data_IF_290408207899
#
_entry.id   IF_290408207899
#
_cell.length_a   1.000
_cell.length_b   1.000
_cell.length_c   1.000
_cell.angle_alpha   90.00
_cell.angle_beta   90.00
_cell.angle_gamma   90.00
#
_symmetry.space_group_name_H-M   'P 1'
#
loop_
_entity.id
_entity.type
_entity.pdbx_description
1 polymer ?
#
# COMPACT_ATOMS: atom_id res chain seq x y z
N UNK A 1 2.48 8.01 23.27
CA UNK A 1 1.48 8.83 23.11
C UNK A 1 -0.28 8.47 23.56
N UNK A 2 -0.72 8.98 24.57
CA UNK A 2 -1.56 8.55 24.91
C UNK A 2 -3.24 9.16 24.27
N UNK A 3 -3.21 8.78 22.80
CA UNK A 3 -4.00 8.95 22.00
C UNK A 3 -4.69 7.67 21.78
N UNK A 4 -5.99 7.72 21.69
CA UNK A 4 -7.31 7.02 21.63
C UNK A 4 -7.43 6.96 20.31
N UNK A 5 -7.66 6.40 19.26
CA UNK A 5 -7.94 6.08 17.89
C UNK A 5 -9.24 5.60 17.83
N UNK A 6 -10.58 6.12 17.45
CA UNK A 6 -11.72 5.15 17.14
C UNK A 6 -11.82 5.16 15.50
N UNK A 7 -11.71 3.97 14.85
CA UNK A 7 -12.22 3.71 13.64
C UNK A 7 -13.68 4.18 13.35
N UNK A 8 -14.03 4.94 12.50
CA UNK A 8 -15.01 6.11 12.36
C UNK A 8 -15.23 6.41 10.78
N UNK A 9 -16.55 6.37 10.35
CA UNK A 9 -16.85 6.36 8.98
C UNK A 9 -17.78 7.75 9.19
N UNK A 10 -18.04 8.64 7.81
CA UNK A 10 -18.73 9.74 7.74
C UNK A 10 -19.75 9.95 6.60
N UNK A 11 -20.88 10.10 6.93
CA UNK A 11 -22.16 9.31 6.28
C UNK A 11 -22.79 10.80 6.49
N UNK A 12 -23.15 11.55 5.20
CA UNK A 12 -24.02 12.45 5.00
C UNK A 12 -25.83 11.80 5.63
N UNK A 13 -26.90 12.89 6.14
CA UNK A 13 -28.03 12.53 6.79
C UNK A 13 -28.72 11.45 5.36
N UNK A 14 -28.27 12.13 4.40
CA UNK A 14 -29.15 11.65 3.27
C UNK A 14 -28.17 9.93 2.66
N UNK A 15 -27.19 9.77 3.60
CA UNK A 15 -26.82 8.84 3.10
C UNK A 15 -25.38 8.63 2.27
N UNK A 16 -25.18 9.93 1.56
CA UNK A 16 -23.77 10.17 0.52
C UNK A 16 -22.42 10.00 1.81
N UNK A 17 -21.64 9.63 0.90
CA UNK A 17 -20.34 9.38 1.72
C UNK A 17 -19.47 10.34 1.61
N UNK A 18 -18.93 10.91 2.78
CA UNK A 18 -18.10 11.83 3.15
C UNK A 18 -17.16 12.17 3.23
N UNK A 19 -16.42 10.81 3.13
CA UNK A 19 -15.10 10.12 3.48
C UNK A 19 -14.64 8.74 2.61
N UNK A 20 -13.61 8.38 2.10
CA UNK A 20 -13.16 7.11 1.52
C UNK A 20 -13.65 5.96 2.04
N UNK A 21 -13.74 5.88 3.47
CA UNK A 21 -14.15 4.39 3.70
C UNK A 21 -15.56 4.20 3.74
N UNK A 22 -16.26 5.01 3.45
CA UNK A 22 -17.87 4.56 2.40
C UNK A 22 -17.47 3.94 1.63
N UNK A 23 -17.00 4.37 0.44
CA UNK A 23 -17.03 3.24 -0.74
C UNK A 23 -16.02 2.12 -0.66
N UNK A 24 -15.28 2.29 0.25
CA UNK A 24 -14.44 1.09 0.87
C UNK A 24 -15.48 -0.16 1.39
N UNK A 25 -16.36 0.21 2.49
CA UNK A 25 -17.15 -0.60 2.93
C UNK A 25 -18.37 -1.10 2.03
N UNK A 26 -18.74 -0.11 0.97
CA UNK A 26 -19.63 -0.88 0.06
C UNK A 26 -19.20 -1.57 -0.64
N UNK A 27 -18.16 -1.35 -1.18
CA UNK A 27 -17.19 -2.48 -2.56
C UNK A 27 -16.79 -3.68 -1.32
N UNK A 28 -16.36 -3.96 -0.80
CA UNK A 28 -16.17 -5.16 0.35
C UNK A 28 -17.54 -6.26 0.66
N UNK A 29 -18.88 -5.13 1.20
CA UNK A 29 -19.71 -5.58 1.14
C UNK A 29 -20.18 -6.36 -0.08
N UNK A 30 -20.19 -5.65 -1.60
CA UNK A 30 -20.75 -6.30 -3.07
C UNK A 30 -19.65 -7.54 -3.25
N UNK A 31 -18.36 -7.05 -3.14
CA UNK A 31 -17.62 -8.13 -3.27
C UNK A 31 -17.70 -9.74 -2.18
N UNK A 32 -18.08 -9.33 -1.40
CA UNK A 32 -18.66 -10.17 -0.03
C UNK A 32 -20.17 -11.02 -0.52
N UNK A 33 -20.89 -10.68 -0.80
CA UNK A 33 -21.96 -11.07 -1.37
C UNK A 33 -21.58 -11.76 -2.97
N UNK A 34 -21.38 -11.64 -4.17
CA UNK A 34 -20.70 -11.18 -5.22
C UNK A 34 -20.02 -13.39 -5.27
N UNK A 35 -19.27 -13.11 -4.23
CA UNK A 35 -17.99 -14.29 -4.18
C UNK A 35 -18.81 -15.42 -3.50
N UNK A 36 -19.46 -15.14 -2.43
CA UNK A 36 -20.00 -16.12 -1.91
C UNK A 36 -20.78 -16.91 -2.76
N UNK A 37 -21.82 -16.41 -3.32
CA UNK A 37 -22.82 -16.91 -4.35
C UNK A 37 -22.05 -17.78 -5.17
N UNK A 38 -20.85 -17.20 -6.10
CA UNK A 38 -20.09 -17.90 -6.53
C UNK A 38 -19.52 -18.70 -5.72
N UNK A 39 -19.14 -18.68 -4.73
CA UNK A 39 -18.16 -19.87 -3.96
C UNK A 39 -19.27 -21.01 -4.03
N UNK A 40 -20.61 -21.09 -3.94
CA UNK A 40 -21.63 -22.20 -3.33
C UNK A 40 -21.83 -22.99 -4.76
N UNK A 41 -21.08 -22.84 -5.83
CA UNK A 41 -21.15 -23.69 -6.59
C UNK A 41 -19.86 -24.68 -6.59
N UNK A 42 -18.77 -24.06 -6.14
CA UNK A 42 -17.84 -25.15 -5.60
C UNK A 42 -18.04 -25.81 -3.87
N UNK A 43 -18.40 -24.90 -2.82
CA UNK A 43 -18.38 -25.26 -1.64
C UNK A 43 -19.51 -24.70 -0.79
N UNK A 44 -20.63 -25.23 -0.39
CA UNK A 44 -22.14 -24.88 -0.52
C UNK A 44 -21.70 -24.48 1.20
N UNK A 45 -21.20 -24.73 1.87
CA UNK A 45 -20.98 -24.55 3.18
C UNK A 45 -20.50 -22.66 3.51
N UNK A 46 -19.76 -22.25 2.63
CA UNK A 46 -18.97 -20.92 2.71
C UNK A 46 -20.24 -19.61 3.03
N UNK A 47 -20.11 -19.36 3.98
CA UNK A 47 -21.01 -17.86 4.46
C UNK A 47 -20.37 -16.97 3.99
N UNK A 48 -19.43 -16.78 4.13
CA UNK A 48 -18.68 -15.13 4.08
C UNK A 48 -17.09 -15.46 3.22
N UNK A 49 -17.28 -14.32 2.26
CA UNK A 49 -15.92 -14.40 1.43
C UNK A 49 -15.42 -12.98 1.99
N UNK A 50 -14.22 -12.71 2.44
CA UNK A 50 -13.37 -11.50 2.93
C UNK A 50 -11.64 -11.20 2.02
N UNK A 51 -11.78 -9.89 1.44
CA UNK A 51 -11.26 -9.08 0.96
C UNK A 51 -9.67 -9.10 1.97
N UNK A 52 -8.93 -9.60 1.47
CA UNK A 52 -7.57 -9.05 2.35
C UNK A 52 -6.46 -8.39 1.77
N UNK A 53 -5.44 -7.55 2.40
CA UNK A 53 -4.93 -6.95 1.98
C UNK A 53 -3.37 -6.81 2.55
N UNK A 54 -2.50 -6.95 2.12
CA UNK A 54 -1.01 -6.36 2.32
C UNK A 54 -0.44 -5.22 1.69
N UNK A 55 -0.33 -4.26 2.43
CA UNK A 55 0.25 -2.62 1.98
C UNK A 55 1.55 -2.85 1.47
N UNK A 56 2.29 -2.47 1.08
CA UNK A 56 3.77 -2.03 0.71
C UNK A 56 4.00 -0.55 0.88
N UNK A 57 4.40 -0.13 2.20
CA UNK A 57 4.17 1.26 2.15
C UNK A 57 6.03 2.06 2.10
N UNK A 58 6.27 2.02 0.77
CA UNK A 58 7.12 2.82 0.27
C UNK A 58 7.04 4.23 0.77
N UNK A 59 8.96 4.65 0.89
CA UNK A 59 8.78 6.35 1.73
C UNK A 59 10.77 6.57 1.39
N UNK A 60 10.84 7.65 1.50
CA UNK A 60 12.29 8.24 1.57
C UNK A 60 12.26 8.99 2.99
N UNK A 61 13.36 8.96 3.41
CA UNK A 61 14.22 9.48 4.73
C UNK A 61 15.20 10.54 4.12
N UNK A 62 14.97 11.82 5.01
CA UNK A 62 15.58 13.24 4.44
C UNK A 62 16.30 13.24 5.88
N UNK A 63 16.89 13.83 5.88
CA UNK A 63 18.36 14.88 7.11
C UNK A 63 17.19 15.84 7.64
N UNK A 64 16.78 15.81 8.60
CA UNK A 64 16.39 16.94 9.34
C UNK A 64 16.07 18.65 8.63
N UNK A 65 17.84 18.63 9.14
CA UNK A 65 18.33 19.91 8.70
C UNK A 65 18.54 19.97 7.04
N UNK A 66 18.67 18.88 7.00
CA UNK A 66 18.26 19.31 4.96
C UNK A 66 17.18 19.82 4.70
N UNK A 67 16.63 18.85 4.98
CA UNK A 67 14.93 19.10 4.75
C UNK A 67 14.35 20.65 5.16
N UNK A 68 14.84 20.82 6.60
CA UNK A 68 14.52 22.58 6.72
C UNK A 68 14.97 23.69 5.70
N UNK A 69 16.53 23.00 5.15
CA UNK A 69 17.14 23.93 4.45
C UNK A 69 16.53 24.06 3.37
N UNK A 70 15.47 23.56 2.57
CA UNK A 70 14.70 23.10 1.33
C UNK A 70 13.18 23.36 1.49
N UNK A 71 12.80 24.88 1.00
CA UNK A 71 11.54 25.52 0.94
C UNK A 71 10.83 24.81 -0.08
N UNK A 72 11.26 23.96 -1.11
CA UNK A 72 10.58 23.43 -1.94
C UNK A 72 10.28 21.96 -1.39
N UNK A 73 10.73 21.81 -0.62
CA UNK A 73 10.61 20.35 -0.02
C UNK A 73 9.17 20.37 0.77
N UNK A 74 9.40 21.30 1.86
CA UNK A 74 8.64 22.02 2.73
C UNK A 74 7.09 22.13 2.16
N UNK A 75 7.46 22.93 1.52
CA UNK A 75 5.59 23.62 0.66
C UNK A 75 5.44 22.01 -0.49
N UNK A 76 5.84 21.31 -0.79
CA UNK A 76 5.14 20.30 -2.19
C UNK A 76 5.27 19.11 -1.59
N UNK A 77 6.36 18.68 -0.89
CA UNK A 77 6.52 17.03 -0.53
C UNK A 77 8.11 16.55 -1.61
N UNK A 78 8.44 17.74 -2.32
CA UNK A 78 9.41 17.24 -3.44
C UNK A 78 10.28 18.10 -4.02
N UNK A 79 11.25 17.97 -4.55
CA UNK A 79 12.33 18.90 -5.00
C UNK A 79 11.42 19.91 -6.36
N UNK A 80 11.82 20.68 -6.65
CA UNK A 80 11.40 21.96 -7.88
C UNK A 80 12.60 22.13 -8.32
N UNK A 81 13.52 22.45 -7.78
CA UNK A 81 14.73 22.88 -7.89
C UNK A 81 16.27 22.28 -7.62
N UNK A 82 17.25 22.57 -8.31
CA UNK A 82 18.29 21.99 -7.42
C UNK A 82 19.04 20.79 -8.77
N UNK A 83 20.34 20.69 -8.32
CA UNK A 83 20.82 19.49 -9.19
C UNK A 83 20.62 18.02 -8.87
N UNK A 84 21.13 16.98 -10.05
CA UNK A 84 20.61 15.80 -9.59
C UNK A 84 21.63 15.17 -8.39
N UNK A 85 21.18 14.25 -8.07
CA UNK A 85 22.38 13.65 -6.66
C UNK A 85 23.26 12.64 -7.29
N UNK A 86 24.15 13.77 -6.71
CA UNK A 86 25.87 12.55 -7.36
C UNK A 86 25.68 10.99 -6.94
N UNK A 87 24.57 10.67 -5.85
CA UNK A 87 24.10 8.93 -6.02
C UNK A 87 23.44 8.89 -6.94
N UNK A 88 23.14 8.18 -8.06
CA UNK A 88 22.40 7.90 -8.88
C UNK A 88 21.79 6.18 -8.53
N UNK A 89 20.66 6.23 -9.31
CA UNK A 89 20.54 4.18 -9.48
C UNK A 89 20.91 3.43 -10.12
N UNK A 90 22.28 3.40 -10.19
CA UNK A 90 23.13 2.71 -10.71
C UNK A 90 23.11 1.03 -10.96
N UNK A 91 22.29 -0.18 -11.38
CA UNK A 91 22.36 -1.42 -11.19
C UNK A 91 21.87 -1.66 -9.63
N UNK A 92 20.94 -0.86 -9.18
CA UNK A 92 20.16 -0.83 -8.31
C UNK A 92 20.48 -1.22 -7.24
N UNK A 93 21.78 -0.74 -6.48
CA UNK A 93 22.52 -1.50 -5.68
C UNK A 93 22.46 -0.91 -4.04
N UNK A 94 21.96 0.45 -4.29
CA UNK A 94 21.07 0.74 -3.14
C UNK A 94 20.15 -0.46 -2.44
N UNK A 95 19.25 -1.06 -3.30
CA UNK A 95 18.19 -2.32 -2.42
C UNK A 95 18.96 -3.22 -1.98
N UNK A 96 20.10 -3.76 -2.57
CA UNK A 96 20.92 -4.58 -1.71
C UNK A 96 22.10 -4.12 -1.12
N UNK A 97 22.27 -2.91 -0.67
CA UNK A 97 22.94 -2.23 0.48
C UNK A 97 22.70 -2.76 1.73
N UNK A 98 23.20 -2.09 2.58
CA UNK A 98 23.58 -1.89 4.11
C UNK A 98 22.74 -1.05 4.51
N UNK A 99 21.49 -1.09 5.31
CA UNK A 99 20.92 -0.30 5.93
C UNK A 99 21.60 0.64 6.65
N UNK A 100 21.47 1.57 6.75
CA UNK A 100 23.03 2.35 7.66
C UNK A 100 22.12 2.52 9.23
N UNK A 101 23.05 2.71 10.04
CA UNK A 101 22.77 2.19 11.33
C UNK A 101 21.76 3.37 12.03
N UNK A 102 21.20 4.37 11.80
CA UNK A 102 20.74 5.74 12.18
C UNK A 102 18.99 5.12 11.25
N UNK A 103 19.37 4.74 10.33
CA UNK A 103 17.77 4.20 9.65
C UNK A 103 17.71 3.22 10.08
N UNK A 104 18.71 2.01 10.40
CA UNK A 104 17.95 0.78 11.10
C UNK A 104 17.45 1.27 12.66
N UNK A 105 18.01 2.45 13.35
CA UNK A 105 17.41 2.88 14.66
C UNK A 105 16.14 3.45 14.48
N UNK A 106 15.73 4.39 13.53
CA UNK A 106 14.28 4.63 13.33
C UNK A 106 13.25 3.28 12.97
N UNK A 107 13.71 2.38 11.96
CA UNK A 107 12.81 1.37 11.62
C UNK A 107 12.59 0.14 12.87
N UNK A 108 13.28 0.26 14.14
CA UNK A 108 13.33 -0.93 15.38
C UNK A 108 12.31 -0.42 15.55
N UNK A 109 12.42 1.42 15.92
CA UNK A 109 11.71 2.13 16.77
C UNK A 109 10.40 2.03 16.13
N UNK A 110 9.86 2.48 15.18
CA UNK A 110 8.85 2.53 14.19
C UNK A 110 8.40 1.34 14.54
N UNK A 111 8.54 -0.01 14.24
CA UNK A 111 8.38 -1.11 13.92
C UNK A 111 7.59 -1.82 15.66
N UNK A 112 8.67 -1.16 16.45
CA UNK A 112 8.22 -1.37 18.36
C UNK A 112 6.58 -0.89 19.02
N UNK A 113 6.86 0.70 18.04
CA UNK A 113 5.68 1.54 18.28
C UNK A 113 4.17 1.03 17.28
N UNK A 114 4.20 0.39 16.04
CA UNK A 114 3.85 -0.23 15.69
C UNK A 114 2.90 -1.34 15.98
N UNK A 115 3.50 -2.13 16.32
CA UNK A 115 3.24 -3.40 17.18
C UNK A 115 2.83 -3.14 18.31
N UNK A 116 2.84 -2.04 19.07
CA UNK A 116 1.82 -1.46 20.30
C UNK A 116 0.36 -1.01 19.74
N UNK A 117 0.64 -0.56 18.70
CA UNK A 117 -0.74 -0.18 17.97
C UNK A 117 -1.38 -1.06 17.25
N UNK A 118 -1.30 -2.12 17.31
CA UNK A 118 -1.72 -3.30 16.53
C UNK A 118 -1.17 -3.64 15.07
N UNK A 119 -0.47 -3.23 14.59
CA UNK A 119 -0.26 -3.10 13.06
C UNK A 119 1.08 -4.43 13.01
N UNK A 120 0.82 -5.28 12.14
CA UNK A 120 1.61 -6.31 12.26
C UNK A 120 2.62 -6.22 11.30
N UNK A 121 3.47 -5.12 11.48
CA UNK A 121 4.31 -4.62 10.76
C UNK A 121 5.63 -6.36 10.33
N UNK A 122 6.03 -6.82 9.35
CA UNK A 122 6.68 -7.73 9.13
C UNK A 122 7.99 -7.21 8.59
N UNK A 123 8.09 -6.67 7.29
CA UNK A 123 9.28 -6.55 6.44
C UNK A 123 9.68 -4.82 6.80
N UNK A 124 10.85 -4.62 6.97
CA UNK A 124 11.48 -3.29 6.12
C UNK A 124 12.92 -3.50 5.47
N UNK A 125 13.35 -3.03 4.54
CA UNK A 125 13.85 -3.31 3.51
C UNK A 125 14.46 -1.32 2.89
N UNK A 126 15.52 -1.46 1.87
CA UNK A 126 15.89 -0.71 0.93
C UNK A 126 15.18 -0.67 0.08
N UNK A 127 14.45 0.23 -0.23
CA UNK A 127 14.05 0.06 -1.92
C UNK A 127 15.52 0.53 -2.95
N UNK A 128 14.96 0.98 -4.44
CA UNK A 128 15.25 0.97 -5.41
C UNK A 128 16.46 2.49 -5.82
N UNK A 129 15.99 3.31 -5.02
CA UNK A 129 16.49 4.80 -4.88
C UNK A 129 17.30 4.99 -3.77
N UNK A 130 18.01 5.84 -3.69
CA UNK A 130 18.85 6.11 -2.87
C UNK A 130 18.35 6.88 -1.26
N UNK A 131 18.37 6.52 -0.22
CA UNK A 131 16.95 7.03 0.88
C UNK A 131 15.82 6.48 0.73
N UNK A 132 15.52 5.45 -0.38
CA UNK A 132 14.52 5.38 -0.25
C UNK A 132 14.05 4.01 0.75
N UNK A 133 13.19 3.37 1.06
CA UNK A 133 12.83 2.31 2.11
C UNK A 133 11.58 1.48 1.97
N UNK A 134 10.87 1.11 2.44
CA UNK A 134 9.91 0.40 2.06
C UNK A 134 9.39 -0.72 3.52
N UNK A 135 8.01 -0.46 3.97
CA UNK A 135 7.53 -1.26 5.38
C UNK A 135 6.30 -1.59 4.88
N UNK A 136 6.04 -3.09 4.86
CA UNK A 136 5.52 -3.91 5.05
C UNK A 136 4.77 -4.90 6.40
N UNK A 137 3.33 -4.81 5.93
CA UNK A 137 2.76 -5.98 7.26
C UNK A 137 2.26 -7.38 7.12
N UNK A 138 2.23 -8.08 7.98
CA UNK A 138 1.27 -9.61 7.37
C UNK A 138 0.17 -8.88 6.98
N UNK A 139 -0.58 -9.31 5.76
CA UNK A 139 -1.88 -8.98 5.45
C UNK A 139 -2.80 -9.25 6.36
N UNK A 140 -3.93 -8.22 6.08
CA UNK A 140 -5.29 -8.21 7.19
C UNK A 140 -6.52 -8.18 6.24
N UNK A 141 -7.83 -8.23 6.94
CA UNK A 141 -9.30 -7.53 6.14
C UNK A 141 -9.05 -6.41 5.66
N UNK A 142 -9.14 -5.85 4.40
CA UNK A 142 -8.73 -4.95 3.95
C UNK A 142 -8.91 -3.73 4.23
N UNK A 143 -10.11 -3.58 5.07
CA UNK A 143 -10.87 -2.16 5.93
C UNK A 143 -9.92 -2.15 7.08
N UNK A 144 -9.56 -3.35 8.24
CA UNK A 144 -8.26 -3.32 9.06
C UNK A 144 -6.90 -2.65 8.54
N UNK A 145 -6.63 -3.23 7.47
CA UNK A 145 -5.31 -2.81 6.77
C UNK A 145 -4.77 -1.49 6.67
N UNK A 146 -6.23 -0.78 5.78
CA UNK A 146 -6.62 0.30 5.36
C UNK A 146 -5.77 1.36 6.39
N UNK A 147 -6.91 1.19 7.49
CA UNK A 147 -6.68 1.88 8.82
C UNK A 147 -5.57 1.64 9.65
N UNK A 148 -4.68 0.68 9.25
CA UNK A 148 -3.32 0.60 9.99
C UNK A 148 -2.63 0.95 8.88
N UNK A 149 -2.21 1.50 7.66
CA UNK A 149 -1.28 2.11 6.95
C UNK A 149 -1.67 3.82 7.49
N UNK A 150 -2.78 3.79 7.34
CA UNK A 150 -3.06 5.65 7.96
C UNK A 150 -2.49 5.84 9.26
N UNK A 151 -2.89 5.01 10.19
CA UNK A 151 -2.06 5.47 11.52
C UNK A 151 -0.43 4.96 11.33
N UNK A 152 -0.15 4.23 10.80
CA UNK A 152 1.46 3.88 10.34
C UNK A 152 2.10 5.21 9.68
N UNK A 153 1.84 5.70 8.61
CA UNK A 153 2.16 7.10 7.76
C UNK A 153 1.82 8.23 9.29
N UNK A 154 1.00 8.55 9.68
CA UNK A 154 1.18 9.35 11.10
C UNK A 154 2.61 9.13 12.15
N UNK A 155 2.73 7.82 12.04
CA UNK A 155 3.53 7.45 13.45
C UNK A 155 4.71 7.45 12.93
N UNK A 156 5.16 7.21 11.65
CA UNK A 156 6.15 7.29 10.81
C UNK A 156 6.92 8.62 10.58
N UNK A 157 6.43 9.98 10.19
CA UNK A 157 6.29 11.26 10.67
C UNK A 157 7.17 11.36 11.81
N UNK A 158 6.26 11.20 13.12
CA UNK A 158 6.15 11.40 14.72
C UNK A 158 8.02 10.35 14.55
N UNK A 159 8.05 9.46 14.27
CA UNK A 159 9.27 8.55 14.86
C UNK A 159 10.48 9.19 13.90
N UNK A 160 10.40 9.55 12.85
CA UNK A 160 11.56 9.91 12.29
C UNK A 160 12.16 11.42 12.78
N UNK A 161 11.01 12.16 13.10
CA UNK A 161 11.41 13.41 13.80
C UNK A 161 12.29 12.98 15.25
N UNK A 162 11.94 12.03 16.20
CA UNK A 162 13.08 11.39 17.12
C UNK A 162 14.58 11.13 16.81
N UNK A 163 14.44 10.67 15.28
CA UNK A 163 15.70 10.07 14.70
C UNK A 163 16.59 11.61 14.09
N UNK A 164 16.32 12.46 14.03
CA UNK A 164 16.26 13.53 13.26
C UNK A 164 16.37 13.79 11.69
N UNK A 165 15.19 12.47 11.65
CA UNK A 165 14.71 12.48 9.92
C UNK A 165 13.40 13.28 9.55
N UNK A 166 13.17 13.64 8.68
CA UNK A 166 11.68 13.84 8.01
C UNK A 166 11.61 12.59 6.77
N UNK A 167 10.16 12.21 6.77
CA UNK A 167 9.87 10.96 5.88
C UNK A 167 8.67 11.69 5.12
N UNK A 168 9.45 11.68 3.56
CA UNK A 168 8.61 11.70 2.74
C UNK A 168 7.73 10.68 1.82
N UNK A 169 6.50 10.99 2.12
CA UNK A 169 5.15 10.32 1.28
C UNK A 169 4.83 10.88 0.30
N UNK A 170 5.44 11.22 -0.48
CA UNK A 170 4.90 11.96 -2.17
C UNK A 170 5.64 11.03 -2.88
N UNK A 171 4.62 10.61 -4.15
CA UNK A 171 5.08 9.41 -4.42
C UNK A 171 6.33 9.81 -5.65
N UNK A 172 6.45 10.93 -5.72
CA UNK A 172 7.75 11.29 -6.67
C UNK A 172 8.39 12.31 -6.34
N UNK A 173 9.01 12.26 -4.77
CA UNK A 173 9.92 13.27 -4.51
C UNK A 173 11.27 13.85 -5.11
N UNK A 174 12.16 12.97 -5.54
CA UNK A 174 13.08 13.27 -6.64
C UNK A 174 12.98 13.11 -8.24
N UNK A 175 13.27 13.75 -9.24
CA UNK A 175 13.45 13.46 -10.39
C UNK A 175 14.48 12.50 -10.47
N UNK A 176 14.44 12.08 -12.05
CA UNK A 176 15.50 10.99 -12.57
C UNK A 176 15.77 10.16 -11.78
N UNK A 177 14.79 9.50 -10.55
CA UNK A 177 15.27 8.34 -9.90
C UNK A 177 14.26 7.66 -9.45
N UNK A 178 13.69 7.18 -8.66
CA UNK A 178 12.31 5.28 -8.47
C UNK A 178 11.36 6.95 -7.51
N UNK A 179 10.20 6.57 -7.61
CA UNK A 179 8.95 6.86 -7.35
C UNK A 179 8.48 6.23 -5.73
N UNK A 180 7.59 6.33 -5.12
CA UNK A 180 7.15 5.62 -3.90
C UNK A 180 5.82 5.58 -4.07
N UNK A 181 5.42 3.93 -3.97
CA UNK A 181 4.14 3.76 -4.07
C UNK A 181 3.56 3.35 -2.74
N UNK A 182 2.40 2.81 -2.95
CA UNK A 182 1.86 1.94 -2.02
C UNK A 182 1.24 0.99 -2.71
N UNK A 183 1.71 0.08 -2.74
CA UNK A 183 1.63 -1.12 -3.58
C UNK A 183 0.46 -2.30 -2.91
N UNK A 184 -0.40 -2.57 -3.14
CA UNK A 184 -1.51 -3.40 -2.74
C UNK A 184 -1.91 -4.79 -3.09
N UNK A 185 -0.75 -5.88 -2.21
CA UNK A 185 -1.07 -7.23 -2.65
C UNK A 185 -2.89 -7.16 -1.77
N UNK A 186 -3.31 -8.24 -2.75
CA UNK A 186 -4.68 -8.57 -1.78
C UNK A 186 -5.03 -9.56 -2.77
N UNK A 187 -6.10 -10.00 -2.06
CA UNK A 187 -6.74 -11.71 -2.22
C UNK A 187 -7.67 -11.71 -1.49
N UNK A 188 -8.79 -12.53 -2.03
CA UNK A 188 -10.08 -13.21 -1.57
C UNK A 188 -9.98 -14.74 -0.89
N UNK A 189 -10.50 -14.96 0.12
CA UNK A 189 -10.51 -15.75 1.30
C UNK A 189 -11.81 -15.90 1.76
N UNK A 190 -12.20 -17.36 1.80
CA UNK A 190 -13.57 -17.54 2.78
C UNK A 190 -13.28 -17.95 4.25
N UNK A 191 -14.62 -17.91 4.78
CA UNK A 191 -14.92 -17.86 6.17
C UNK A 191 -14.45 -19.61 6.45
N UNK A 192 -13.98 -20.36 5.87
CA UNK A 192 -13.69 -21.69 6.09
C UNK A 192 -12.41 -21.61 5.30
N UNK A 193 -11.31 -21.07 5.24
CA UNK A 193 -10.30 -20.82 5.08
C UNK A 193 -9.78 -20.89 3.69
N UNK A 194 -10.62 -21.35 2.85
CA UNK A 194 -10.01 -20.99 1.05
C UNK A 194 -9.61 -20.33 0.62
N UNK A 195 -7.97 -20.12 -0.01
CA UNK A 195 -7.96 -18.69 -0.90
C UNK A 195 -8.24 -18.95 -2.20
N UNK A 196 -9.22 -17.86 -2.63
CA UNK A 196 -10.04 -18.18 -3.97
C UNK A 196 -8.99 -18.02 -5.30
N UNK A 197 -8.09 -17.03 -5.09
CA UNK A 197 -6.63 -17.02 -6.17
C UNK A 197 -5.64 -18.07 -6.22
N UNK A 198 -5.72 -19.23 -4.82
CA UNK A 198 -5.04 -20.38 -4.75
C UNK A 198 -5.37 -21.29 -6.10
N UNK A 199 -4.29 -22.48 -6.14
CA UNK A 199 -4.38 -23.07 -7.11
C UNK A 199 -4.64 -24.16 -6.06
N UNK A 200 -5.26 -25.74 -6.72
CA UNK A 200 -5.23 -26.87 -6.03
C UNK A 200 -5.12 -27.81 -6.45
N UNK A 201 -5.43 -28.85 -5.52
CA UNK A 201 -4.87 -30.42 -6.31
C UNK A 201 -6.08 -30.85 -6.89
N UNK A 202 -7.23 -30.57 -6.62
CA UNK A 202 -8.04 -31.16 -7.68
C UNK A 202 -8.73 -30.10 -8.89
N UNK A 203 -9.20 -30.91 -9.98
CA UNK A 203 -10.25 -30.27 -11.21
C UNK A 203 -11.10 -29.10 -10.73
N UNK A 204 -11.79 -29.64 -9.71
CA UNK A 204 -12.57 -28.33 -9.18
C UNK A 204 -11.87 -27.04 -8.49
N UNK A 205 -10.74 -27.82 -7.46
CA UNK A 205 -10.02 -26.52 -7.03
C UNK A 205 -9.37 -25.41 -8.09
N UNK A 206 -9.04 -26.14 -9.43
CA UNK A 206 -7.87 -25.17 -10.29
C UNK A 206 -9.49 -25.03 -10.99
N UNK A 207 -10.49 -25.08 -11.36
CA UNK A 207 -11.54 -24.52 -11.72
C UNK A 207 -12.13 -23.34 -10.94
N UNK A 208 -12.43 -23.52 -10.08
CA UNK A 208 -12.28 -22.22 -8.73
C UNK A 208 -11.89 -21.56 -9.10
N UNK A 209 -10.06 -21.19 -9.11
CA UNK A 209 -8.91 -20.64 -9.36
C UNK A 209 -9.32 -19.63 -10.52
N UNK A 210 -9.34 -20.44 -11.87
CA UNK A 210 -9.64 -20.57 -13.03
C UNK A 210 -10.83 -18.99 -13.26
N UNK A 211 -11.73 -19.28 -12.71
CA UNK A 211 -12.86 -18.61 -12.62
C UNK A 211 -12.50 -16.97 -11.79
N UNK A 212 -11.70 -17.43 -10.63
CA UNK A 212 -12.27 -15.73 -9.64
C UNK A 212 -10.67 -15.24 -10.68
N UNK A 213 -10.10 -15.59 -11.10
CA UNK A 213 -8.86 -15.15 -11.81
C UNK A 213 -9.32 -14.37 -13.31
N UNK A 214 -10.16 -15.03 -13.83
CA UNK A 214 -10.75 -14.36 -15.06
C UNK A 214 -11.62 -13.35 -14.90
N UNK A 215 -12.70 -13.29 -14.15
CA UNK A 215 -13.36 -12.35 -13.66
C UNK A 215 -13.06 -11.61 -13.07
N UNK A 216 -11.67 -11.29 -12.09
CA UNK A 216 -10.51 -10.49 -11.51
C UNK A 216 -10.46 -9.69 -12.85
N UNK A 217 -9.70 -10.33 -13.90
CA UNK A 217 -9.33 -9.74 -15.01
C UNK A 217 -9.98 -9.02 -15.89
N UNK A 218 -11.57 -9.81 -15.74
CA UNK A 218 -12.67 -9.15 -16.75
C UNK A 218 -13.04 -7.83 -16.08
N UNK A 219 -13.10 -7.60 -14.29
CA UNK A 219 -13.31 -6.62 -14.20
C UNK A 219 -12.37 -5.36 -14.54
N UNK A 220 -10.66 -5.69 -13.81
CA UNK A 220 -10.14 -4.66 -14.24
C UNK A 220 -9.93 -4.10 -16.41
N UNK A 221 -10.08 -4.88 -17.36
CA UNK A 221 -10.51 -4.69 -18.38
C UNK A 221 -11.72 -3.68 -18.75
N UNK A 222 -12.89 -4.23 -17.92
CA UNK A 222 -14.05 -3.54 -18.31
C UNK A 222 -13.78 -1.88 -17.49
N UNK A 223 -13.76 -1.92 -16.35
CA UNK A 223 -13.83 -0.78 -15.51
C UNK A 223 -11.91 0.04 -15.16
N UNK A 224 -11.26 -0.52 -16.21
CA UNK A 224 -9.88 0.27 -16.36
C UNK A 224 -9.90 1.86 -16.10
N UNK A 225 -10.84 2.80 -16.62
CA UNK A 225 -11.14 3.72 -16.57
C UNK A 225 -11.26 4.18 -14.85
N UNK A 226 -12.46 3.53 -13.97
CA UNK A 226 -12.62 3.93 -13.44
C UNK A 226 -11.79 3.22 -11.78
N UNK A 227 -10.31 2.08 -12.69
CA UNK A 227 -9.24 2.12 -11.45
C UNK A 227 -8.05 3.10 -11.66
N UNK A 228 -8.35 3.82 -12.60
CA UNK A 228 -6.71 4.72 -13.11
C UNK A 228 -7.72 6.31 -12.84
N UNK A 229 -8.96 6.40 -12.42
CA UNK A 229 -9.35 8.06 -12.18
C UNK A 229 -8.84 7.79 -10.65
N UNK A 230 -8.69 7.20 -9.52
CA UNK A 230 -8.40 7.08 -7.77
C UNK A 230 -6.70 7.40 -7.85
N UNK A 231 -6.40 6.63 -8.92
CA UNK A 231 -4.43 6.92 -8.82
C UNK A 231 -4.03 8.23 -9.48
N UNK A 232 -4.89 8.70 -10.68
CA UNK A 232 -4.80 9.89 -11.48
C UNK A 232 -4.42 11.01 -10.80
N UNK A 233 -3.84 11.36 -9.52
CA UNK A 233 -3.73 12.73 -9.46
C UNK A 233 -2.45 13.27 -9.33
N UNK A 234 -2.21 14.70 -8.37
CA UNK A 234 -0.86 15.54 -9.19
C UNK A 234 0.49 14.91 -9.07
N UNK A 235 1.05 14.53 -7.41
CA UNK A 235 1.88 13.41 -7.41
C UNK A 235 2.18 12.29 -8.11
N UNK A 236 0.94 11.25 -8.18
CA UNK A 236 1.27 10.12 -9.38
C UNK A 236 1.61 10.67 -10.93
N UNK A 237 1.33 12.27 -11.50
CA UNK A 237 1.76 11.96 -12.53
C UNK A 237 2.87 12.29 -13.31
N UNK A 238 3.54 12.47 -12.04
CA UNK A 238 4.94 12.56 -12.08
C UNK A 238 5.82 11.19 -11.99
N UNK A 239 4.98 10.03 -11.75
CA UNK A 239 5.58 8.40 -12.26
C UNK A 239 4.69 7.92 -13.22
N UNK A 240 3.76 8.47 -14.45
CA UNK A 240 3.70 8.09 -15.61
C UNK A 240 4.84 8.45 -16.49
N UNK A 241 4.75 7.23 -17.64
CA UNK A 241 5.55 7.30 -18.87
C UNK A 241 6.65 5.91 -18.30
N UNK A 242 6.22 5.44 -17.14
CA UNK A 242 7.59 4.20 -16.88
C UNK A 242 8.79 4.84 -16.05
N UNK A 243 8.36 5.65 -15.46
CA UNK A 243 9.19 6.09 -14.55
C UNK A 243 9.25 5.37 -13.22
N UNK A 244 9.05 3.85 -13.14
CA UNK A 244 9.18 3.19 -12.35
C UNK A 244 7.65 2.86 -11.44
N UNK A 245 7.30 1.63 -11.55
CA UNK A 245 6.26 1.32 -10.42
C UNK A 245 5.34 2.22 -11.08
N UNK A 246 5.10 2.70 -12.29
CA UNK A 246 3.65 3.30 -12.61
C UNK A 246 2.63 2.75 -12.09
N UNK A 247 1.72 3.42 -11.45
CA UNK A 247 0.64 3.32 -11.01
C UNK A 247 -0.60 2.73 -11.72
N UNK A 248 -0.39 2.84 -12.84
CA UNK A 248 -1.25 2.41 -14.32
C UNK A 248 -1.09 0.63 -14.30
N UNK A 249 -0.04 0.10 -13.96
CA UNK A 249 0.20 -1.35 -13.92
C UNK A 249 -0.24 -2.25 -12.78
N UNK A 250 -1.19 -3.05 -13.26
CA UNK A 250 -1.80 -4.59 -12.41
C UNK A 250 -0.57 -5.52 -12.74
N UNK A 251 -0.35 -6.72 -11.82
CA UNK A 251 0.67 -7.70 -12.30
C UNK A 251 -0.57 -8.53 -11.30
N UNK A 252 -0.68 -9.78 -12.05
CA UNK A 252 -1.11 -11.13 -11.32
C UNK A 252 -0.08 -12.02 -10.91
N UNK A 253 0.08 -12.11 -9.82
CA UNK A 253 1.01 -13.89 -9.16
C UNK A 253 0.40 -14.52 -9.04
N UNK A 254 0.63 -15.75 -9.58
CA UNK A 254 -0.13 -16.96 -9.32
C UNK A 254 0.16 -18.27 -9.37
N UNK A 255 1.39 -17.90 -8.26
CA UNK A 255 2.08 -19.06 -7.36
C UNK A 255 3.42 -19.84 -8.25
#
# INVERSE_FOLDING_TARGET
DDRLCFPSIFISYTGEALDYKAPLLRALHAVNVAATDVCHYFYPDVKKVTCNLGWEQEYFLVDEDLYAARPDLILTGRTLMGHESAKNQQMDDHYFGTIPERVVAFMKDLEIQALELGIPVKTRHNEVAPNQFECAPIFEETNLAVDHNMLLMSLMKRVAHKHGFEVLLHEKPFDGINGSGKHNNWSLSTDTGILLHGTGKTPEDNLRFVVFTVETLMGVYRHNGLLKAPIMDAGNAHRLGANEAPPAIISSFLG
#
